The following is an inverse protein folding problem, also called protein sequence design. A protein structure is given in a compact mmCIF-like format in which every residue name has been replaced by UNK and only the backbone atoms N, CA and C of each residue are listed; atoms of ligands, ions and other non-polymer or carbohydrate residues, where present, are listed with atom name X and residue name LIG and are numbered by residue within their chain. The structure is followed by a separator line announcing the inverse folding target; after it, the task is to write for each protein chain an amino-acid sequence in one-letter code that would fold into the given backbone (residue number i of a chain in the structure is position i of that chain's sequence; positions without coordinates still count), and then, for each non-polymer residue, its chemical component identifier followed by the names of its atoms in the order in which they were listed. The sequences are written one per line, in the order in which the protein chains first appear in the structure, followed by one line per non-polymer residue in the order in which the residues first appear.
data_IF_828174507865
#
_entry.id   IF_828174507865
#
_cell.length_a   1.000
_cell.length_b   1.000
_cell.length_c   1.000
_cell.angle_alpha   90.00
_cell.angle_beta   90.00
_cell.angle_gamma   90.00
#
_symmetry.space_group_name_H-M   'P 1'
#
loop_
_entity.id
_entity.type
_entity.pdbx_description
1 polymer ?
#
# COMPACT_ATOMS: atom_id res chain seq x y z
N UNK A 1 11.63 -12.03 -15.07
CA UNK A 1 10.13 -11.57 -15.04
C UNK A 1 10.77 -10.15 -14.98
N UNK A 2 10.09 -8.75 -15.91
CA UNK A 2 10.17 -7.68 -16.54
C UNK A 2 9.59 -7.36 -15.36
N UNK A 3 10.13 -6.52 -14.08
CA UNK A 3 9.59 -5.55 -13.13
C UNK A 3 9.54 -4.41 -14.08
N UNK A 4 8.57 -3.58 -14.58
CA UNK A 4 8.14 -2.11 -14.63
C UNK A 4 8.44 -1.28 -13.58
N UNK A 5 8.85 -0.24 -14.35
CA UNK A 5 9.46 1.12 -13.32
C UNK A 5 8.61 1.66 -12.51
N UNK A 6 7.00 1.25 -12.02
CA UNK A 6 6.15 1.33 -11.42
C UNK A 6 5.79 0.01 -10.23
N UNK A 7 6.86 -0.94 -10.74
CA UNK A 7 6.77 -2.45 -9.22
C UNK A 7 5.08 -2.64 -9.05
N UNK A 8 4.37 -2.51 -9.63
CA UNK A 8 2.52 -3.29 -9.92
C UNK A 8 2.55 -4.93 -10.13
N UNK A 9 3.28 -5.07 -9.09
CA UNK A 9 3.13 -6.88 -8.98
C UNK A 9 1.60 -6.85 -8.94
N UNK A 10 1.06 -7.37 -9.60
CA UNK A 10 -0.52 -8.19 -9.31
C UNK A 10 -0.17 -9.14 -10.62
N UNK A 11 0.72 -10.14 -10.15
CA UNK A 11 0.44 -11.46 -10.93
C UNK A 11 0.51 -12.71 -9.78
N UNK A 12 -0.04 -13.16 -9.24
CA UNK A 12 -0.17 -14.30 -8.50
C UNK A 12 -0.24 -15.70 -9.29
N UNK A 13 1.04 -15.91 -9.33
CA UNK A 13 1.18 -17.31 -9.23
C UNK A 13 2.19 -17.51 -8.75
N UNK A 14 2.23 -19.09 -7.57
CA UNK A 14 3.16 -19.21 -7.30
C UNK A 14 4.20 -20.35 -7.81
N UNK A 15 4.88 -19.38 -8.58
CA UNK A 15 6.33 -20.35 -9.19
C UNK A 15 6.55 -21.29 -8.13
N UNK A 16 6.18 -22.45 -8.34
CA UNK A 16 7.52 -24.13 -8.51
C UNK A 16 7.09 -24.38 -7.25
N UNK A 17 6.66 -24.08 -6.30
CA UNK A 17 5.51 -25.22 -5.19
C UNK A 17 4.62 -24.31 -3.96
N UNK A 18 4.13 -24.83 -3.85
CA UNK A 18 2.55 -24.24 -3.31
C UNK A 18 1.65 -25.26 -2.13
N UNK A 19 0.90 -25.08 -1.11
CA UNK A 19 -0.03 -26.12 -0.90
C UNK A 19 -0.90 -25.46 0.10
N UNK A 20 -2.42 -25.97 -0.13
CA UNK A 20 -3.61 -25.47 0.34
C UNK A 20 -3.02 -25.28 1.86
N UNK A 21 -3.68 -24.22 2.40
CA UNK A 21 -3.41 -24.06 4.05
C UNK A 21 -4.86 -23.51 4.27
N UNK A 22 -5.48 -23.98 5.61
CA UNK A 22 -6.85 -24.03 5.89
C UNK A 22 -7.12 -23.28 7.16
N UNK A 23 -7.75 -22.48 7.60
CA UNK A 23 -7.92 -22.01 9.05
C UNK A 23 -9.25 -22.71 9.92
N UNK A 24 -9.01 -22.75 11.25
CA UNK A 24 -9.86 -23.54 11.91
C UNK A 24 -11.17 -22.68 12.09
N UNK A 25 -12.00 -23.00 11.58
CA UNK A 25 -13.84 -22.04 12.27
C UNK A 25 -13.35 -21.90 13.32
N UNK A 26 -13.94 -20.84 14.00
CA UNK A 26 -13.83 -20.52 15.25
C UNK A 26 -15.50 -20.38 15.68
N UNK A 27 -15.85 -20.17 17.38
CA UNK A 27 -17.73 -19.60 17.63
C UNK A 27 -17.55 -18.26 16.81
N UNK A 28 -16.70 -17.26 16.55
CA UNK A 28 -16.74 -16.17 15.82
C UNK A 28 -16.93 -16.01 14.50
N UNK A 29 -15.72 -17.15 13.55
CA UNK A 29 -15.82 -17.04 12.37
C UNK A 29 -16.38 -18.04 11.45
N UNK A 30 -17.12 -18.49 12.44
CA UNK A 30 -18.12 -19.71 11.85
C UNK A 30 -17.35 -20.18 10.50
N UNK A 31 -16.50 -19.75 9.50
CA UNK A 31 -16.19 -20.23 8.35
C UNK A 31 -14.62 -20.72 8.14
N UNK A 32 -14.33 -21.80 7.97
CA UNK A 32 -12.84 -22.29 7.61
C UNK A 32 -12.52 -21.41 6.04
N UNK A 33 -11.55 -20.82 6.01
CA UNK A 33 -10.64 -20.33 4.75
C UNK A 33 -9.82 -21.01 4.65
N UNK A 34 -9.98 -21.35 2.69
CA UNK A 34 -8.72 -22.35 2.44
C UNK A 34 -7.88 -21.25 1.50
N UNK A 35 -6.56 -20.77 1.83
CA UNK A 35 -5.78 -20.45 1.17
C UNK A 35 -4.42 -20.76 0.51
N UNK A 36 -3.26 -20.75 -0.04
CA UNK A 36 -2.19 -21.38 -0.33
C UNK A 36 -1.28 -20.39 0.25
N UNK A 37 -0.17 -21.85 1.04
CA UNK A 37 0.88 -21.06 1.65
C UNK A 37 2.49 -21.77 0.47
N UNK A 38 3.26 -20.58 0.66
CA UNK A 38 4.13 -21.02 -0.63
C UNK A 38 5.97 -20.29 0.24
N UNK A 39 6.71 -20.61 -0.81
CA UNK A 39 7.80 -20.22 -0.19
C UNK A 39 8.41 -19.24 -0.66
N UNK A 40 8.81 -17.77 -0.51
CA UNK A 40 9.34 -16.57 -1.03
C UNK A 40 10.52 -16.10 -0.59
N UNK A 41 11.20 -15.51 -1.33
CA UNK A 41 11.93 -14.91 -0.62
C UNK A 41 12.47 -13.22 -1.16
N UNK A 42 12.98 -12.59 -0.67
CA UNK A 42 13.33 -11.49 -1.01
C UNK A 42 15.40 -10.84 -0.52
N UNK A 43 15.62 -10.57 -1.61
CA UNK A 43 16.89 -10.38 -1.30
C UNK A 43 17.63 -12.58 -1.07
N UNK A 44 18.52 -12.43 -0.15
CA UNK A 44 19.05 -13.12 0.48
C UNK A 44 18.32 -14.48 1.63
N UNK A 45 16.73 -13.63 2.09
CA UNK A 45 16.36 -14.08 3.04
C UNK A 45 15.03 -15.09 2.31
N UNK A 46 14.77 -16.10 2.89
CA UNK A 46 13.50 -17.30 2.52
C UNK A 46 12.66 -16.97 3.44
N UNK A 47 11.80 -17.46 3.46
CA UNK A 47 10.05 -16.78 4.52
C UNK A 47 9.17 -17.69 3.34
N UNK A 48 7.94 -18.51 4.67
CA UNK A 48 6.90 -18.81 4.27
C UNK A 48 5.99 -17.96 4.58
N UNK A 49 4.86 -17.93 3.79
CA UNK A 49 3.86 -17.03 3.97
C UNK A 49 2.82 -17.86 3.74
N UNK A 50 1.40 -17.60 4.07
CA UNK A 50 -0.12 -18.15 3.66
C UNK A 50 -0.63 -16.65 3.12
N UNK A 51 -1.52 -16.72 2.05
CA UNK A 51 -2.17 -16.41 1.50
C UNK A 51 -3.67 -16.14 1.66
N UNK A 52 -4.73 -15.55 1.85
CA UNK A 52 -6.19 -15.97 1.90
C UNK A 52 -6.63 -14.45 1.15
N UNK A 53 -7.19 -14.65 -0.24
CA UNK A 53 -7.28 -13.84 -1.02
C UNK A 53 -9.18 -13.92 -1.51
N UNK A 54 -9.78 -12.30 -2.15
CA UNK A 54 -11.10 -12.49 -2.32
C UNK A 54 -11.77 -12.68 -1.16
N UNK A 55 -11.86 -12.38 0.00
CA UNK A 55 -12.37 -12.70 1.08
C UNK A 55 -13.28 -11.51 1.26
N UNK A 56 -14.89 -12.01 1.28
CA UNK A 56 -15.91 -10.64 0.87
C UNK A 56 -16.16 -10.08 2.71
N UNK A 57 -15.87 -8.61 2.74
CA UNK A 57 -15.78 -8.21 4.09
C UNK A 57 -17.68 -7.58 4.09
N UNK A 58 -17.95 -7.25 2.92
CA UNK A 58 -19.20 -6.56 2.88
C UNK A 58 -20.39 -7.48 1.98
N UNK A 59 -21.78 -7.12 2.00
CA UNK A 59 -22.64 -7.87 0.91
C UNK A 59 -22.39 -7.04 -0.77
N UNK A 60 -22.54 -7.49 -1.93
CA UNK A 60 -22.26 -6.69 -2.78
C UNK A 60 -23.20 -5.64 -2.76
N UNK A 61 -22.46 -4.08 -3.09
CA UNK A 61 -23.06 -2.79 -3.30
C UNK A 61 -23.61 -2.70 -4.13
N UNK A 62 -24.60 -4.27 -4.61
CA UNK A 62 -25.67 -3.36 -6.24
C UNK A 62 -26.94 -3.42 -6.17
N UNK A 63 -27.75 -3.45 -6.97
CA UNK A 63 -28.94 -2.76 -7.04
C UNK A 63 -29.11 -2.15 -5.58
N UNK A 64 -30.23 -2.23 -4.87
CA UNK A 64 -30.92 -1.14 -4.01
C UNK A 64 -29.66 -0.87 -3.07
N UNK A 65 -28.81 -1.82 -2.89
CA UNK A 65 -27.40 -1.09 -2.06
C UNK A 65 -25.99 -0.65 -2.70
N UNK A 66 -26.59 -0.01 -3.89
CA UNK A 66 -25.39 0.77 -4.69
C UNK A 66 -24.84 1.99 -4.17
N UNK A 67 -26.05 2.99 -3.64
CA UNK A 67 -25.46 4.14 -2.70
C UNK A 67 -25.81 3.86 -1.33
N UNK A 68 -26.06 2.81 -1.03
CA UNK A 68 -26.01 2.87 0.41
C UNK A 68 -24.79 2.55 0.97
N UNK A 69 -24.48 2.59 2.62
CA UNK A 69 -23.26 2.21 3.74
C UNK A 69 -23.36 0.29 3.07
N UNK A 70 -22.36 0.16 3.15
CA UNK A 70 -21.47 -1.20 3.03
C UNK A 70 -22.35 -2.04 4.12
N UNK A 71 -23.15 -3.50 3.95
CA UNK A 71 -23.58 -4.08 4.66
C UNK A 71 -22.83 -5.54 5.02
N UNK A 72 -22.40 -5.26 6.18
CA UNK A 72 -20.95 -6.43 6.99
C UNK A 72 -22.22 -8.24 6.52
N UNK A 73 -20.82 -8.50 5.50
CA UNK A 73 -20.83 -10.00 5.22
C UNK A 73 -20.59 -10.91 6.67
N UNK A 74 -21.80 -11.30 6.94
CA UNK A 74 -21.48 -12.21 8.34
C UNK A 74 -21.21 -13.94 7.58
N UNK A 75 -19.88 -14.20 8.34
CA UNK A 75 -19.48 -15.64 7.77
C UNK A 75 -20.58 -16.48 7.85
N UNK A 76 -21.21 -17.27 7.28
CA UNK A 76 -21.86 -18.71 7.63
C UNK A 76 -21.05 -19.87 7.91
N UNK A 77 -21.84 -20.99 8.88
CA UNK A 77 -21.08 -21.83 8.70
C UNK A 77 -20.84 -22.81 7.49
N UNK A 78 -19.43 -23.22 7.06
CA UNK A 78 -19.14 -23.83 6.10
C UNK A 78 -17.12 -23.13 5.90
N UNK A 79 -17.43 -23.77 4.58
CA UNK A 79 -15.97 -22.84 4.10
C UNK A 79 -15.91 -21.81 2.74
N UNK A 80 -15.05 -21.58 2.67
CA UNK A 80 -14.71 -20.57 1.77
C UNK A 80 -13.35 -20.47 0.78
N UNK A 81 -13.50 -21.09 -0.34
CA UNK A 81 -11.83 -20.70 -1.36
C UNK A 81 -11.49 -19.48 -1.42
N UNK A 82 -10.71 -19.02 -0.33
CA UNK A 82 -9.66 -18.15 -0.84
C UNK A 82 -8.32 -17.97 -1.48
N UNK A 83 -8.10 -18.81 -2.07
CA UNK A 83 -6.73 -19.42 -3.26
C UNK A 83 -6.65 -18.48 -4.18
N UNK A 84 -7.58 -17.14 -4.57
CA UNK A 84 -8.16 -16.33 -5.58
C UNK A 84 -8.44 -15.41 -5.21
N UNK A 85 -8.15 -14.31 -6.00
CA UNK A 85 -8.27 -13.01 -5.91
C UNK A 85 -9.89 -13.01 -6.88
N UNK A 86 -10.34 -11.52 -5.82
CA UNK A 86 -11.81 -11.50 -6.44
C UNK A 86 -11.94 -10.09 -6.84
N UNK A 87 -12.68 -9.97 -7.36
CA UNK A 87 -13.21 -9.10 -8.27
C UNK A 87 -12.76 -7.39 -8.18
N UNK A 88 -12.34 -6.70 -8.72
CA UNK A 88 -11.49 -5.37 -8.82
C UNK A 88 -12.84 -4.58 -8.90
N UNK A 89 -13.40 -3.03 -8.36
CA UNK A 89 -14.30 -2.42 -8.72
C UNK A 89 -14.21 -0.85 -9.96
N UNK A 90 -15.47 -0.99 -10.42
CA UNK A 90 -15.76 -0.24 -12.10
C UNK A 90 -14.65 0.42 -11.56
N UNK A 91 -13.78 0.87 -12.78
CA UNK A 91 -13.07 2.17 -13.10
C UNK A 91 -12.46 2.04 -14.30
N UNK A 92 -12.23 2.87 -15.01
CA UNK A 92 -11.69 3.28 -16.53
C UNK A 92 -10.34 2.25 -16.85
N UNK A 93 -10.93 1.09 -17.95
CA UNK A 93 -10.10 0.03 -18.35
C UNK A 93 -8.62 1.25 -18.68
N UNK A 94 -8.48 1.90 -19.49
CA UNK A 94 -8.03 2.48 -20.86
C UNK A 94 -7.22 3.37 -19.99
N UNK A 95 -6.90 3.56 -18.14
CA UNK A 95 -6.13 4.61 -17.71
C UNK A 95 -4.92 4.53 -18.13
N UNK A 96 -4.35 3.82 -18.36
CA UNK A 96 -2.49 3.62 -18.91
C UNK A 96 -1.89 2.68 -17.71
N UNK A 97 -3.01 2.62 -16.48
CA UNK A 97 -2.34 1.90 -15.76
C UNK A 97 -2.19 -0.07 -15.71
N UNK A 98 -1.73 -0.14 -16.05
CA UNK A 98 -1.09 -1.84 -16.37
C UNK A 98 -1.47 -2.71 -15.60
N UNK A 99 -1.67 -2.51 -14.61
CA UNK A 99 -2.25 -3.64 -13.69
C UNK A 99 -3.76 -3.48 -14.00
N UNK A 100 -4.35 -2.38 -13.50
CA UNK A 100 -5.98 -2.43 -14.39
C UNK A 100 -6.38 -2.65 -15.23
N UNK A 101 -5.54 -2.61 -16.39
CA UNK A 101 -5.45 -3.03 -17.96
C UNK A 101 -5.61 -4.62 -18.38
N UNK A 102 -4.41 -5.05 -16.65
CA UNK A 102 -4.82 -6.45 -16.78
C UNK A 102 -5.72 -7.51 -15.79
N UNK A 103 -6.01 -6.13 -14.93
CA UNK A 103 -7.37 -6.91 -13.85
C UNK A 103 -9.12 -6.22 -14.33
N UNK A 104 -8.63 -5.48 -15.27
CA UNK A 104 -9.91 -5.13 -16.16
C UNK A 104 -11.36 -6.16 -16.64
N UNK A 105 -10.82 -7.34 -16.87
CA UNK A 105 -11.77 -8.41 -17.23
C UNK A 105 -12.44 -8.64 -15.85
N UNK A 106 -12.04 -8.77 -14.98
CA UNK A 106 -12.62 -9.20 -13.33
C UNK A 106 -13.54 -7.77 -12.77
N UNK A 107 -13.64 -6.89 -13.41
CA UNK A 107 -14.23 -5.46 -13.08
C UNK A 107 -15.70 -5.90 -12.83
N UNK A 108 -16.33 -5.69 -11.69
CA UNK A 108 -17.66 -6.06 -11.00
C UNK A 108 -18.34 -5.09 -10.62
N UNK A 109 -19.58 -4.40 -10.32
CA UNK A 109 -19.80 -3.82 -8.61
C UNK A 109 -19.71 -4.65 -7.60
N UNK A 110 -19.90 -5.81 -7.46
CA UNK A 110 -19.62 -6.87 -6.14
C UNK A 110 -18.01 -6.93 -6.24
N UNK A 111 -17.12 -6.24 -5.55
CA UNK A 111 -15.82 -5.86 -5.62
C UNK A 111 -15.46 -5.55 -3.77
N UNK A 112 -16.62 -5.69 -3.23
CA UNK A 112 -15.62 -5.32 -1.34
C UNK A 112 -15.10 -6.79 -0.71
N UNK A 113 -13.79 -6.75 -1.57
CA UNK A 113 -13.15 -7.98 -0.93
C UNK A 113 -11.89 -7.76 -0.33
N UNK A 114 -10.72 -8.19 0.47
CA UNK A 114 -9.67 -8.16 1.36
C UNK A 114 -9.35 -9.34 0.80
N UNK A 115 -7.69 -9.16 0.65
CA UNK A 115 -6.40 -9.96 0.83
C UNK A 115 -5.44 -9.89 2.41
N UNK A 116 -5.18 -11.31 2.53
CA UNK A 116 -4.73 -11.45 3.88
C UNK A 116 -3.23 -12.06 3.83
N UNK A 117 -2.19 -11.50 4.48
CA UNK A 117 -1.10 -12.07 4.24
C UNK A 117 -0.78 -12.69 5.23
N UNK A 118 -0.08 -13.87 6.12
CA UNK A 118 0.12 -14.55 7.06
C UNK A 118 1.50 -14.92 7.40
N UNK A 119 2.46 -14.70 8.00
CA UNK A 119 3.74 -14.91 7.97
C UNK A 119 3.89 -16.69 9.13
N UNK A 120 4.66 -17.53 8.61
CA UNK A 120 4.89 -18.70 8.89
C UNK A 120 6.21 -19.19 9.14
N UNK A 121 6.58 -18.40 10.22
CA UNK A 121 7.98 -18.48 10.67
C UNK A 121 8.67 -19.52 11.14
N UNK A 122 7.75 -20.86 11.34
CA UNK A 122 7.88 -21.84 12.51
C UNK A 122 7.49 -23.33 11.00
N UNK A 123 7.56 -22.67 9.85
CA UNK A 123 7.31 -23.41 8.32
C UNK A 123 8.47 -23.49 7.59
N UNK A 124 8.90 -24.33 6.80
CA UNK A 124 10.18 -24.17 6.25
C UNK A 124 9.66 -24.18 4.84
N UNK A 125 10.72 -24.26 3.28
CA UNK A 125 10.31 -24.47 2.25
C UNK A 125 9.91 -25.76 1.87
N UNK A 126 10.93 -26.67 2.39
CA UNK A 126 10.52 -28.31 2.32
C UNK A 126 9.16 -28.57 3.55
N UNK A 127 8.98 -28.09 4.04
CA UNK A 127 7.02 -28.26 4.34
C UNK A 127 6.33 -27.93 3.16
N UNK A 128 6.61 -26.81 2.34
CA UNK A 128 5.43 -26.55 1.65
C UNK A 128 5.57 -27.43 0.19
N UNK A 129 7.55 -27.71 -0.10
CA UNK A 129 7.13 -28.18 -1.41
C UNK A 129 7.08 -29.98 -1.22
N UNK A 130 6.87 -30.78 0.18
CA UNK A 130 6.12 -31.84 -0.06
C UNK A 130 4.71 -32.07 -0.77
N UNK A 131 3.80 -30.68 -0.47
CA UNK A 131 2.58 -31.10 -1.40
C UNK A 131 1.72 -31.10 -0.13
N UNK A 132 1.76 -31.19 0.93
CA UNK A 132 0.78 -31.82 2.19
C UNK A 132 0.37 -30.54 2.24
N UNK A 133 -1.10 -30.25 2.08
CA UNK A 133 -2.22 -29.56 2.73
C UNK A 133 -2.04 -29.57 4.30
N UNK A 134 -1.80 -27.92 5.09
CA UNK A 134 -1.80 -27.97 6.36
C UNK A 134 -2.95 -26.72 6.50
N UNK A 135 -3.05 -27.10 8.20
CA UNK A 135 -3.35 -25.90 8.92
C UNK A 135 -3.48 -25.12 9.45
N UNK A 136 -3.72 -23.70 9.44
CA UNK A 136 -2.91 -22.82 9.86
C UNK A 136 -2.25 -22.46 11.38
N UNK A 137 -1.53 -22.45 11.60
CA UNK A 137 -1.15 -22.42 13.15
C UNK A 137 -1.85 -21.09 13.63
N UNK A 138 -2.36 -21.84 14.71
CA UNK A 138 -3.09 -20.80 16.02
C UNK A 138 -2.23 -20.56 17.37
N UNK A 139 -2.81 -19.39 18.16
CA UNK A 139 -1.72 -19.34 19.29
C UNK A 139 -0.63 -18.34 19.41
N UNK A 140 -0.08 -17.54 18.26
CA UNK A 140 0.54 -16.00 18.03
C UNK A 140 0.18 -15.48 17.42
N UNK A 141 -0.03 -13.92 17.94
CA UNK A 141 -0.63 -13.05 17.76
C UNK A 141 0.55 -12.59 17.31
N UNK A 142 0.33 -11.42 15.75
CA UNK A 142 1.26 -10.60 14.98
C UNK A 142 0.81 -9.50 14.64
N UNK A 143 1.82 -8.33 14.89
CA UNK A 143 0.69 -6.74 14.19
C UNK A 143 0.10 -6.79 13.26
N UNK A 144 -0.53 -6.21 12.87
CA UNK A 144 -1.64 -6.24 11.81
C UNK A 144 -1.47 -4.66 10.88
N UNK A 145 -0.95 -4.51 9.55
CA UNK A 145 -0.61 -3.64 8.34
C UNK A 145 -1.87 -3.50 7.97
N UNK A 146 -2.89 -2.61 7.76
CA UNK A 146 -3.93 -2.85 6.79
C UNK A 146 -3.62 -1.69 6.03
N UNK A 147 -3.74 -2.29 4.21
CA UNK A 147 -3.52 -1.24 3.08
C UNK A 147 -4.60 -0.84 2.73
N UNK A 148 -4.89 0.58 2.87
CA UNK A 148 -5.57 1.07 1.65
C UNK A 148 -4.89 1.78 0.11
N UNK A 149 -5.30 1.40 -0.61
CA UNK A 149 -4.87 1.81 -1.99
C UNK A 149 -5.12 3.17 -2.61
N UNK A 150 -4.51 3.93 -3.44
CA UNK A 150 -4.27 4.82 -3.85
C UNK A 150 -5.37 4.77 -5.00
N UNK A 151 -4.75 6.20 -6.01
CA UNK A 151 -5.58 6.12 -6.84
C UNK A 151 -6.93 7.07 -7.06
N UNK A 152 -6.52 8.31 -6.70
CA UNK A 152 -7.35 9.40 -6.94
C UNK A 152 -8.42 9.22 -6.50
N UNK A 153 -9.68 8.29 -5.47
CA UNK A 153 -10.04 7.33 -5.51
C UNK A 153 -11.46 7.05 -6.99
N UNK A 154 -10.86 6.96 -8.22
CA UNK A 154 -11.56 6.71 -8.91
C UNK A 154 -10.84 5.53 -9.90
N UNK A 155 -9.66 5.12 -9.36
CA UNK A 155 -8.54 4.30 -10.26
C UNK A 155 -8.35 3.08 -9.04
N UNK A 156 -7.67 2.24 -9.71
CA UNK A 156 -6.92 1.32 -8.55
C UNK A 156 -7.40 0.30 -7.91
N UNK A 157 -6.89 -0.57 -7.22
CA UNK A 157 -7.10 -1.84 -6.56
C UNK A 157 -6.15 -2.32 -5.46
N UNK A 158 -6.83 -3.25 -4.65
CA UNK A 158 -6.00 -3.70 -3.32
C UNK A 158 -5.70 -4.92 -4.11
N UNK A 159 -5.49 -5.32 -4.94
CA UNK A 159 -5.50 -6.83 -6.42
C UNK A 159 -4.14 -6.55 -6.85
N UNK A 160 -3.81 -4.77 -7.06
CA UNK A 160 -2.05 -4.76 -7.74
C UNK A 160 -1.34 -4.70 -6.75
N UNK A 161 -1.40 -4.93 -4.72
CA UNK A 161 -0.25 -5.19 -4.51
C UNK A 161 -0.21 -6.43 -3.69
N UNK A 162 1.14 -6.77 -3.41
CA UNK A 162 1.14 -8.41 -2.91
C UNK A 162 2.25 -7.66 -1.47
N UNK A 163 1.59 -8.59 -0.29
CA UNK A 163 1.84 -8.49 0.91
C UNK A 163 2.90 -9.01 1.69
N UNK A 164 3.62 -10.16 0.32
CA UNK A 164 4.18 -11.36 0.93
C UNK A 164 5.52 -11.18 1.73
N UNK A 165 6.28 -10.26 0.84
CA UNK A 165 7.57 -9.63 1.44
C UNK A 165 7.75 -9.07 2.99
N UNK A 166 6.46 -8.20 2.75
CA UNK A 166 6.42 -7.22 4.36
C UNK A 166 5.69 -8.14 4.91
N UNK A 167 4.89 -9.24 5.00
CA UNK A 167 4.50 -10.25 6.02
C UNK A 167 5.78 -10.99 6.45
N UNK A 168 6.53 -11.51 5.34
CA UNK A 168 7.16 -12.83 5.77
C UNK A 168 8.84 -12.06 6.07
N UNK A 169 8.94 -11.23 6.32
CA UNK A 169 10.65 -10.50 6.53
C UNK A 169 10.11 -9.78 8.11
N UNK A 170 8.76 -9.60 8.00
CA UNK A 170 8.53 -8.36 9.14
C UNK A 170 8.13 -9.47 10.07
N UNK A 171 7.11 -10.57 9.87
CA UNK A 171 6.38 -11.03 10.79
C UNK A 171 5.41 -10.44 11.25
N UNK A 172 4.53 -9.92 10.37
CA UNK A 172 3.28 -9.10 10.21
C UNK A 172 1.88 -9.59 9.89
N UNK A 173 1.06 -9.34 9.87
CA UNK A 173 -0.03 -9.58 9.10
C UNK A 173 -0.08 -8.27 8.08
N UNK A 174 -0.27 -8.86 6.55
CA UNK A 174 -0.83 -7.54 5.75
C UNK A 174 -2.06 -7.84 5.57
N UNK A 175 -2.75 -6.79 5.58
CA UNK A 175 -4.19 -6.86 4.98
C UNK A 175 -4.22 -6.09 3.99
N UNK A 176 -4.75 -5.92 3.05
CA UNK A 176 -4.88 -5.17 1.93
C UNK A 176 -6.65 -5.48 1.05
N UNK A 177 -7.41 -4.10 1.24
CA UNK A 177 -8.62 -4.31 0.99
C UNK A 177 -9.09 -3.28 -0.69
N UNK A 178 -10.18 -3.37 -1.28
CA UNK A 178 -10.65 -2.96 -2.39
C UNK A 178 -11.71 -2.49 -1.66
N UNK A 179 -12.07 -0.73 -2.28
CA UNK A 179 -13.28 -0.46 -1.57
C UNK A 179 -14.20 0.47 -2.73
N UNK A 180 -15.28 0.60 -2.69
CA UNK A 180 -15.89 1.53 -3.98
C UNK A 180 -15.05 2.96 -4.54
N UNK A 181 -15.43 2.99 -5.86
CA UNK A 181 -14.28 4.08 -6.63
C UNK A 181 -15.92 5.11 -7.14
N UNK A 182 -14.86 6.08 -7.90
CA UNK A 182 -15.61 7.28 -8.80
C UNK A 182 -17.09 7.37 -7.78
N UNK A 183 -17.59 7.51 -8.60
CA UNK A 183 -19.60 7.27 -8.41
C UNK A 183 -19.99 6.83 -7.80
N UNK A 184 -19.66 5.62 -7.47
CA UNK A 184 -19.81 4.57 -6.84
C UNK A 184 -19.84 4.47 -5.41
N UNK A 185 -19.02 5.12 -5.30
CA UNK A 185 -18.04 5.56 -3.55
C UNK A 185 -18.22 7.14 -3.06
N UNK A 186 -18.04 7.57 -4.10
CA UNK A 186 -18.20 9.18 -3.63
C UNK A 186 -19.44 10.31 -4.26
N UNK A 187 -20.13 9.61 -4.93
CA UNK A 187 -21.44 10.32 -5.18
C UNK A 187 -22.37 10.89 -4.11
N UNK A 188 -22.73 12.05 -3.77
CA UNK A 188 -22.88 12.94 -3.03
C UNK A 188 -24.28 13.89 -3.82
N UNK A 189 -25.41 13.68 -2.87
CA UNK A 189 -26.66 14.34 -3.75
C UNK A 189 -26.35 16.04 -2.95
N UNK A 190 -25.86 16.22 -1.84
CA UNK A 190 -25.79 17.85 -0.53
C UNK A 190 -26.97 17.44 0.23
N UNK A 191 -27.36 16.40 0.23
CA UNK A 191 -28.88 15.79 0.94
C UNK A 191 -29.00 14.75 1.82
N UNK A 192 -29.90 14.05 2.21
CA UNK A 192 -29.92 12.59 2.71
C UNK A 192 -30.08 11.54 2.14
N UNK A 193 -30.45 11.87 0.57
CA UNK A 193 -30.93 10.67 -0.30
C UNK A 193 -29.72 9.89 -0.52
N UNK A 194 -28.23 10.69 -1.01
CA UNK A 194 -26.94 10.34 -1.44
C UNK A 194 -25.89 10.85 -0.12
N UNK A 195 -26.19 10.56 0.95
CA UNK A 195 -24.67 11.05 2.10
C UNK A 195 -23.40 11.41 1.50
N UNK A 196 -22.87 10.57 0.48
CA UNK A 196 -21.81 10.25 -0.31
C UNK A 196 -20.62 9.84 0.80
N UNK A 197 -19.19 9.20 0.86
CA UNK A 197 -18.78 8.98 1.05
C UNK A 197 -18.49 7.55 1.36
N UNK A 198 -19.38 6.60 0.44
CA UNK A 198 -19.55 5.88 0.81
C UNK A 198 -18.60 4.30 0.78
N UNK A 199 -17.20 4.76 -0.17
CA UNK A 199 -16.09 4.23 -0.16
C UNK A 199 -15.24 4.31 1.24
N UNK A 200 -15.65 5.10 1.84
CA UNK A 200 -14.99 5.33 3.63
C UNK A 200 -15.32 4.45 4.43
N UNK A 201 -16.86 4.16 4.31
CA UNK A 201 -17.33 3.26 5.25
C UNK A 201 -17.10 2.31 4.47
N UNK A 202 -16.42 1.84 3.19
CA UNK A 202 -16.46 0.29 2.93
C UNK A 202 -15.11 0.15 3.51
N UNK A 203 -13.97 1.68 3.29
CA UNK A 203 -12.68 0.67 4.06
C UNK A 203 -13.02 0.72 5.80
N UNK A 204 -13.52 1.38 6.22
CA UNK A 204 -14.21 1.27 8.07
C UNK A 204 -14.50 -0.12 8.06
N UNK A 205 -15.57 -0.81 7.15
CA UNK A 205 -16.23 -1.99 7.28
C UNK A 205 -15.18 -2.97 7.15
N UNK A 206 -14.28 -2.67 5.89
CA UNK A 206 -12.87 -4.04 6.14
C UNK A 206 -12.10 -3.54 7.29
N UNK A 207 -11.67 -2.76 7.58
CA UNK A 207 -10.73 -2.82 8.98
C UNK A 207 -11.51 -3.82 9.96
N UNK A 208 -12.90 -3.14 10.27
CA UNK A 208 -13.79 -3.46 10.91
C UNK A 208 -14.08 -5.39 11.00
N UNK A 209 -14.00 -5.37 9.92
CA UNK A 209 -14.35 -6.97 9.49
C UNK A 209 -13.10 -7.58 9.53
N UNK A 210 -11.98 -7.61 8.51
CA UNK A 210 -10.53 -8.38 8.73
C UNK A 210 -9.91 -8.55 10.31
N UNK A 211 -10.34 -7.87 11.13
CA UNK A 211 -10.10 -7.61 12.54
C UNK A 211 -11.30 -8.82 13.04
N UNK A 212 -12.27 -8.46 13.18
CA UNK A 212 -13.60 -9.30 13.89
C UNK A 212 -13.46 -10.24 13.33
N UNK A 213 -13.65 -10.90 12.14
CA UNK A 213 -14.12 -12.17 11.09
C UNK A 213 -13.24 -12.97 10.65
N UNK A 214 -11.84 -12.70 10.54
CA UNK A 214 -10.60 -13.14 10.19
C UNK A 214 -9.36 -13.36 10.55
N UNK A 215 -9.30 -12.58 12.18
CA UNK A 215 -8.38 -12.64 12.83
C UNK A 215 -8.50 -12.83 14.42
N UNK A 216 -9.75 -12.54 14.42
CA UNK A 216 -10.25 -13.27 16.19
C UNK A 216 -10.42 -11.80 17.35
N UNK A 217 -10.78 -11.87 18.27
CA UNK A 217 -10.86 -11.09 19.28
C UNK A 217 -10.12 -9.83 19.41
N UNK A 218 -10.47 -8.58 19.30
CA UNK A 218 -9.66 -7.61 19.06
C UNK A 218 -9.48 -7.38 20.71
N UNK A 219 -8.24 -6.97 21.32
CA UNK A 219 -7.74 -6.81 22.68
C UNK A 219 -7.73 -4.85 22.02
N UNK A 220 -8.96 -4.29 22.24
CA UNK A 220 -9.35 -2.69 22.34
C UNK A 220 -8.37 -2.35 22.98
N UNK A 221 -6.77 -1.65 22.70
CA UNK A 221 -6.29 -0.90 22.86
C UNK A 221 -5.79 0.38 22.09
N UNK A 222 -6.75 0.91 21.68
CA UNK A 222 -7.29 2.31 20.86
C UNK A 222 -6.60 2.80 22.39
N UNK A 223 -4.94 3.47 22.22
CA UNK A 223 -4.46 4.47 22.83
C UNK A 223 -4.62 5.73 22.62
N UNK A 224 -5.31 6.70 23.45
CA UNK A 224 -5.20 8.13 22.75
C UNK A 224 -4.15 8.55 22.76
N UNK A 225 -3.75 8.88 21.36
CA UNK A 225 -1.86 9.23 21.11
C UNK A 225 -1.47 8.24 20.46
N UNK A 226 -1.43 8.77 18.78
CA UNK A 226 -0.10 7.97 18.38
C UNK A 226 1.02 8.63 17.80
N UNK A 227 1.96 8.17 18.20
CA UNK A 227 3.49 9.28 17.48
C UNK A 227 2.85 9.37 15.97
N UNK A 228 3.43 10.27 15.49
CA UNK A 228 3.60 10.97 13.94
C UNK A 228 4.86 10.93 13.77
N UNK A 229 5.02 10.55 12.14
CA UNK A 229 6.17 10.45 11.74
C UNK A 229 6.38 10.91 10.38
N UNK A 230 6.90 12.12 9.94
CA UNK A 230 7.39 12.78 8.34
C UNK A 230 8.84 11.90 7.82
N UNK A 231 8.43 11.94 6.39
CA UNK A 231 9.27 11.43 5.78
C UNK A 231 9.10 12.38 4.25
N UNK A 232 9.96 12.23 3.49
CA UNK A 232 10.70 12.55 2.04
C UNK A 232 10.60 11.61 1.33
N UNK A 233 10.18 10.81 0.29
CA UNK A 233 11.11 10.30 -0.08
C UNK A 233 11.40 10.56 -1.95
N UNK A 234 12.78 10.47 -2.02
CA UNK A 234 13.21 11.10 -3.18
C UNK A 234 14.28 9.91 -3.80
N UNK A 235 13.84 9.22 -4.47
CA UNK A 235 14.69 8.06 -5.36
C UNK A 235 15.08 8.97 -6.69
N UNK A 236 15.94 8.99 -7.31
CA UNK A 236 16.35 9.93 -8.08
C UNK A 236 16.01 8.68 -9.37
N UNK A 237 15.15 9.20 -10.16
CA UNK A 237 15.02 7.96 -11.73
C UNK A 237 16.44 7.93 -12.44
N UNK A 238 16.28 6.61 -12.73
CA UNK A 238 17.59 6.23 -13.38
C UNK A 238 17.81 6.65 -14.97
N UNK A 239 16.28 7.08 -15.74
CA UNK A 239 16.16 7.06 -16.70
C UNK A 239 16.43 8.94 -17.10
N UNK A 240 16.67 9.15 -18.18
CA UNK A 240 17.50 10.82 -18.42
C UNK A 240 16.50 11.64 -18.94
N UNK A 241 15.14 10.81 -18.70
CA UNK A 241 13.69 12.17 -19.19
C UNK A 241 13.46 12.38 -18.10
N UNK A 242 12.94 11.30 -17.45
CA UNK A 242 12.60 11.38 -16.00
C UNK A 242 13.19 12.27 -14.56
N UNK A 243 14.61 11.95 -14.97
CA UNK A 243 15.52 12.75 -14.44
C UNK A 243 15.29 14.24 -14.89
N UNK A 244 14.87 14.71 -15.87
CA UNK A 244 14.95 15.93 -16.31
C UNK A 244 13.75 16.67 -16.15
N UNK A 245 12.53 16.14 -15.96
CA UNK A 245 11.17 16.14 -15.77
C UNK A 245 11.26 16.50 -14.24
N UNK A 246 11.63 15.32 -13.22
CA UNK A 246 11.92 15.36 -11.92
C UNK A 246 13.11 15.43 -10.76
N UNK A 247 14.05 15.82 -11.92
CA UNK A 247 15.03 16.84 -10.83
C UNK A 247 15.03 18.22 -10.27
N UNK A 248 13.58 18.31 -11.15
CA UNK A 248 13.18 20.23 -11.18
C UNK A 248 12.63 20.19 -9.39
N UNK A 249 11.59 18.83 -9.28
CA UNK A 249 11.12 18.89 -7.75
C UNK A 249 11.91 18.33 -7.30
N UNK A 250 11.61 18.78 -5.80
CA UNK A 250 12.81 17.72 -4.84
C UNK A 250 11.68 16.60 -4.52
N UNK A 251 12.10 15.46 -5.18
CA UNK A 251 11.44 14.45 -4.43
C UNK A 251 11.29 13.59 -5.86
N UNK A 252 10.23 12.68 -5.46
CA UNK A 252 9.93 11.71 -6.69
C UNK A 252 8.28 11.65 -6.79
N UNK A 253 7.63 11.28 -8.12
CA UNK A 253 6.32 10.91 -8.16
C UNK A 253 5.65 9.99 -7.21
N UNK A 254 4.39 11.18 -7.28
CA UNK A 254 3.05 10.06 -6.07
C UNK A 254 3.66 8.79 -6.48
N UNK A 255 3.28 7.44 -5.34
CA UNK A 255 3.10 6.44 -5.54
C UNK A 255 4.74 5.59 -5.50
N UNK A 256 5.90 6.07 -5.95
CA UNK A 256 7.11 5.54 -6.13
C UNK A 256 7.95 5.35 -4.89
N UNK A 257 7.42 5.43 -3.58
CA UNK A 257 7.57 4.57 -2.60
C UNK A 257 7.45 3.22 -2.14
N UNK A 258 5.90 3.14 -2.49
CA UNK A 258 5.61 2.36 -2.38
C UNK A 258 6.10 0.85 -3.17
N UNK A 259 6.39 0.38 -3.83
CA UNK A 259 6.88 -1.32 -4.51
C UNK A 259 8.53 -1.27 -3.17
N UNK A 260 9.04 -0.03 -2.46
CA UNK A 260 10.01 0.18 -1.39
C UNK A 260 9.13 -0.78 -0.26
N UNK A 261 8.19 -0.07 0.26
CA UNK A 261 7.67 -0.52 1.44
C UNK A 261 6.85 -2.12 1.38
N UNK A 262 6.79 -2.84 0.13
CA UNK A 262 6.24 -4.12 -0.03
C UNK A 262 7.14 -4.86 -0.91
N UNK A 263 8.66 -4.62 -0.80
CA UNK A 263 9.80 -5.14 -1.08
C UNK A 263 9.43 -5.71 -2.50
N UNK A 264 8.78 -5.32 -3.85
CA UNK A 264 8.85 -5.64 -5.53
C UNK A 264 9.32 -4.50 -6.31
N UNK A 265 10.83 -4.23 -5.93
CA UNK A 265 11.88 -3.73 -6.69
C UNK A 265 13.41 -4.61 -7.08
N UNK A 266 13.63 -4.56 -8.11
CA UNK A 266 14.86 -4.79 -9.37
C UNK A 266 15.66 -4.40 -8.84
N UNK A 267 17.71 -4.55 -9.03
CA UNK A 267 18.47 -3.83 -9.02
C UNK A 267 19.10 -4.17 -7.55
N UNK A 268 20.68 -4.03 -7.42
CA UNK A 268 20.67 -4.15 -6.21
C UNK A 268 20.84 -2.72 -5.29
N UNK A 269 20.94 -2.11 -5.66
CA UNK A 269 20.79 -0.37 -4.82
C UNK A 269 19.18 -0.36 -4.32
N UNK A 270 18.35 -0.70 -5.09
CA UNK A 270 16.58 -0.58 -5.04
C UNK A 270 16.49 -1.71 -4.12
N UNK A 271 16.72 -2.49 -4.40
CA UNK A 271 17.47 -3.82 -2.57
C UNK A 271 17.06 -3.21 -1.58
N UNK A 272 18.32 -2.85 -1.44
CA UNK A 272 18.80 -2.09 -0.43
C UNK A 272 18.30 -1.09 0.23
N UNK A 273 18.16 -0.13 -0.51
CA UNK A 273 16.70 1.06 0.13
C UNK A 273 15.58 -0.05 0.15
N UNK A 274 15.12 -0.58 -0.66
CA UNK A 274 13.22 -1.20 0.00
C UNK A 274 14.02 -2.03 1.38
N UNK A 275 15.06 -3.07 1.55
CA UNK A 275 15.22 -2.77 3.12
C UNK A 275 15.35 -2.29 3.77
N UNK A 276 15.83 -1.06 3.68
CA UNK A 276 15.58 0.27 5.17
C UNK A 276 14.84 0.61 5.02
N UNK A 277 13.63 0.86 3.74
CA UNK A 277 12.24 1.45 4.09
C UNK A 277 11.64 0.13 4.81
N UNK A 278 11.68 -0.87 4.42
CA UNK A 278 10.82 -1.78 5.07
C UNK A 278 11.41 -2.05 6.56
N UNK A 279 12.03 -1.87 7.06
CA UNK A 279 13.04 -1.82 8.79
C UNK A 279 11.71 -0.80 9.16
N UNK A 280 12.18 0.34 8.74
CA UNK A 280 11.24 1.79 9.28
C UNK A 280 9.83 1.16 9.37
N UNK A 281 9.09 0.73 8.44
CA UNK A 281 7.76 0.12 8.01
C UNK A 281 7.30 -0.78 9.37
N UNK A 282 8.12 -1.97 9.28
CA UNK A 282 8.14 -3.15 10.26
C UNK A 282 8.37 -2.96 11.18
N UNK A 283 9.36 -2.00 11.85
CA UNK A 283 9.47 -1.42 13.78
C UNK A 283 8.35 -0.40 14.13
N UNK A 284 7.64 0.36 12.60
CA UNK A 284 6.46 1.02 13.26
C UNK A 284 5.55 0.09 13.32
N UNK A 285 4.45 -0.93 12.57
CA UNK A 285 3.65 -1.72 12.16
C UNK A 285 3.77 -2.26 13.80
N UNK A 286 5.16 -3.07 14.42
CA UNK A 286 5.53 -3.86 15.52
C UNK A 286 5.02 -3.18 17.06
N UNK A 287 5.45 -1.44 16.54
CA UNK A 287 5.89 -0.76 17.89
C UNK A 287 5.35 0.42 17.84
N UNK A 288 4.94 1.21 16.64
CA UNK A 288 4.48 2.61 16.86
C UNK A 288 5.98 3.61 17.10
N UNK A 289 7.04 3.08 17.06
CA UNK A 289 7.76 3.66 16.77
C UNK A 289 8.84 2.70 14.91
N UNK A 290 9.64 3.77 14.14
CA UNK A 290 9.69 3.19 13.10
C UNK A 290 11.44 2.62 13.25
N UNK A 291 12.00 3.86 14.50
CA UNK A 291 13.16 3.52 14.81
C UNK A 291 13.90 1.97 15.45
N UNK A 292 14.97 1.69 14.74
CA UNK A 292 15.93 0.26 14.76
C UNK A 292 17.17 0.36 14.98
N UNK A 293 17.94 -0.78 15.21
CA UNK A 293 19.43 -1.21 15.17
C UNK A 293 20.15 -0.83 13.37
N UNK A 294 20.65 -0.27 13.66
CA UNK A 294 21.38 0.20 11.94
C UNK A 294 20.58 1.26 10.92
N UNK A 295 19.92 2.09 11.59
CA UNK A 295 18.72 2.75 11.39
C UNK A 295 19.09 4.16 11.51
N UNK A 296 18.84 5.08 10.54
CA UNK A 296 19.16 6.91 11.00
C UNK A 296 18.19 7.20 12.10
N UNK A 297 18.31 7.81 13.18
CA UNK A 297 16.92 8.36 14.20
C UNK A 297 16.13 8.95 13.68
N UNK A 298 14.81 8.31 13.43
CA UNK A 298 13.64 9.09 13.16
C UNK A 298 13.06 9.87 13.88
N UNK A 299 13.01 10.96 13.95
CA UNK A 299 12.17 11.93 15.26
C UNK A 299 11.02 11.95 14.91
N UNK A 300 10.19 12.41 16.06
CA UNK A 300 8.98 12.72 15.87
C UNK A 300 8.70 13.61 15.57
N UNK A 301 7.86 13.57 14.84
CA UNK A 301 6.74 15.47 14.46
C UNK A 301 6.50 15.88 14.95
N UNK A 302 6.71 17.21 15.08
CA UNK A 302 6.18 18.46 16.08
C UNK A 302 6.22 19.46 14.76
N UNK A 303 5.38 19.78 15.12
CA UNK A 303 4.61 21.85 14.68
C UNK A 303 5.89 22.60 14.20
N UNK A 304 7.00 22.67 15.05
CA UNK A 304 7.82 23.79 15.72
C UNK A 304 8.95 23.75 14.48
N UNK A 305 9.73 22.53 14.61
CA UNK A 305 10.73 22.08 13.76
C UNK A 305 10.52 21.11 12.73
N UNK A 306 8.93 20.70 12.05
CA UNK A 306 8.44 19.40 11.12
C UNK A 306 9.57 19.18 11.00
N UNK A 307 10.30 17.75 11.66
CA UNK A 307 11.24 16.97 11.19
C UNK A 307 10.92 16.06 10.33
N UNK A 308 11.66 15.82 9.27
CA UNK A 308 11.31 14.77 8.56
C UNK A 308 12.59 13.99 8.05
N UNK A 309 12.32 12.38 7.96
CA UNK A 309 13.58 11.57 7.63
C UNK A 309 13.52 11.97 5.54
N UNK A 310 14.45 12.18 5.21
CA UNK A 310 15.03 12.09 3.93
C UNK A 310 15.45 10.49 3.62
N UNK A 311 14.76 10.24 2.70
CA UNK A 311 14.74 8.93 1.98
C UNK A 311 15.42 8.73 0.40
N UNK A 312 16.44 8.89 0.19
CA UNK A 312 16.87 8.96 -1.17
C UNK A 312 17.96 7.51 -1.65
N UNK A 313 18.02 7.13 -2.95
CA UNK A 313 18.56 6.32 -3.21
C UNK A 313 20.48 6.17 -2.54
N UNK A 314 20.66 7.17 -2.24
CA UNK A 314 22.18 7.03 -1.53
C UNK A 314 22.38 7.55 -0.17
N UNK A 315 21.08 8.44 0.42
CA UNK A 315 21.23 8.84 2.00
C UNK A 315 20.00 8.82 2.29
N UNK A 316 20.08 7.88 3.65
CA UNK A 316 19.03 8.23 5.00
C UNK A 316 19.86 8.98 5.82
N UNK A 317 18.74 10.10 6.15
CA UNK A 317 19.14 10.90 7.15
C UNK A 317 17.93 11.55 7.82
N UNK A 318 17.86 12.38 8.81
CA UNK A 318 17.09 13.03 9.51
C UNK A 318 17.48 14.50 9.28
N UNK A 319 15.91 15.27 8.75
CA UNK A 319 16.29 16.72 8.26
C UNK A 319 15.19 17.26 9.09
N UNK A 320 14.90 18.81 9.00
CA UNK A 320 14.03 19.36 10.04
C UNK A 320 13.75 20.66 9.01
N UNK A 321 12.79 21.68 9.61
CA UNK A 321 11.98 21.98 8.53
C UNK A 321 11.62 22.31 7.43
N UNK A 322 10.14 21.22 6.75
CA UNK A 322 10.27 20.51 6.09
C UNK A 322 10.01 21.80 5.08
N UNK A 323 8.51 22.44 5.91
CA UNK A 323 7.61 23.63 4.93
C UNK A 323 8.83 24.78 4.85
N UNK A 324 10.00 25.30 5.58
CA UNK A 324 10.71 26.01 5.12
C UNK A 324 11.45 25.59 4.10
N UNK A 325 12.09 24.31 3.93
CA UNK A 325 12.88 23.85 2.74
C UNK A 325 12.14 24.12 1.40
N UNK A 326 10.69 23.48 1.19
CA UNK A 326 9.70 23.91 -0.06
C UNK A 326 9.60 25.15 0.07
N UNK A 327 9.04 25.89 0.82
CA UNK A 327 9.15 27.66 0.48
C UNK A 327 10.89 28.41 -0.06
N UNK A 328 11.77 28.12 0.30
CA UNK A 328 12.77 28.29 -0.19
C UNK A 328 13.06 28.02 -1.39
N UNK A 329 12.58 26.61 -1.74
CA UNK A 329 13.04 26.35 -3.02
C UNK A 329 11.97 26.78 -4.20
N UNK A 330 10.81 27.62 -4.27
CA UNK A 330 10.04 28.52 -4.85
C UNK A 330 10.61 30.11 -4.30
N UNK A 331 11.26 30.41 -3.66
CA UNK A 331 11.60 31.76 -3.13
C UNK A 331 12.73 31.90 -4.24
N UNK A 332 13.65 31.00 -4.56
CA UNK A 332 14.83 30.61 -5.61
C UNK A 332 14.49 30.71 -6.82
N UNK A 333 13.80 29.75 -6.91
CA UNK A 333 13.00 29.26 -8.84
C UNK A 333 12.09 30.57 -9.06
N UNK A 334 11.43 31.14 -8.65
CA UNK A 334 11.11 31.88 -9.24
C UNK A 334 11.43 33.12 -9.38
N UNK A 335 11.96 33.68 -8.89
CA UNK A 335 12.78 34.59 -9.14
C UNK A 335 14.04 34.43 -10.58
N UNK A 336 14.53 33.18 -10.44
CA UNK A 336 15.60 32.66 -11.59
C UNK A 336 14.52 32.72 -13.09
N UNK A 337 13.57 32.02 -12.94
CA UNK A 337 12.52 32.17 -13.80
C UNK A 337 12.11 33.70 -14.34
N UNK A 338 11.68 34.12 -14.11
CA UNK A 338 12.01 35.59 -14.48
C UNK A 338 13.05 36.67 -14.75
N UNK A 339 13.92 36.08 -14.50
CA UNK A 339 15.40 36.58 -15.16
C UNK A 339 15.68 36.22 -16.37
N UNK A 340 14.94 34.92 -17.24
CA UNK A 340 15.29 34.47 -18.13
C UNK A 340 14.45 35.50 -19.15
N UNK A 341 13.66 35.99 -18.79
CA UNK A 341 13.04 37.37 -20.00
C UNK A 341 13.80 37.97 -20.81
N UNK A 342 14.31 37.93 -21.78
CA UNK A 342 15.32 38.55 -22.37
C UNK A 342 16.15 38.18 -23.31
N UNK A 343 16.35 36.19 -23.35
CA UNK A 343 17.25 35.51 -23.89
C UNK A 343 17.05 35.61 -25.19
N UNK A 344 18.21 35.87 -26.52
CA UNK A 344 17.34 35.31 -28.00
C UNK A 344 17.53 34.48 -28.65
N UNK A 345 17.50 33.23 -28.10
CA UNK A 345 16.87 31.81 -28.37
C UNK A 345 16.20 30.76 -26.97
N UNK A 346 14.77 30.33 -27.11
CA UNK A 346 14.46 29.56 -25.96
C UNK A 346 15.45 28.81 -25.69
N UNK A 347 16.01 28.20 -26.33
CA UNK A 347 17.11 27.00 -26.61
C UNK A 347 18.14 27.48 -25.57
N UNK A 348 18.93 28.59 -25.38
CA UNK A 348 19.87 28.83 -24.15
C UNK A 348 19.39 29.47 -23.15
N UNK A 349 17.98 29.71 -22.44
CA UNK A 349 17.63 29.66 -21.18
C UNK A 349 16.89 28.31 -21.37
N UNK A 350 16.91 27.34 -21.69
CA UNK A 350 16.03 26.09 -21.58
C UNK A 350 16.99 25.06 -21.42
N UNK A 351 18.51 24.94 -22.01
CA UNK A 351 19.65 24.40 -21.58
C UNK A 351 20.00 24.08 -20.06
N UNK A 352 19.72 25.48 -19.16
CA UNK A 352 19.90 26.09 -18.01
C UNK A 352 18.51 26.34 -16.75
N UNK A 353 17.69 26.50 -17.69
CA UNK A 353 16.24 26.77 -17.17
C UNK A 353 14.95 26.06 -17.52
N UNK A 354 15.03 24.55 -17.33
CA UNK A 354 13.65 23.92 -17.11
C UNK A 354 12.47 24.15 -18.43
N UNK A 355 12.33 23.28 -18.67
CA UNK A 355 11.00 22.66 -20.00
C UNK A 355 10.34 22.98 -19.05
N UNK A 356 9.29 23.37 -19.33
CA UNK A 356 7.88 23.35 -18.80
C UNK A 356 6.85 23.34 -19.83
N UNK A 357 5.81 22.13 -19.75
CA UNK A 357 4.51 22.32 -20.06
C UNK A 357 3.61 22.18 -18.69
N UNK A 358 2.99 23.41 -18.44
CA UNK A 358 1.89 23.46 -17.64
C UNK A 358 0.94 22.53 -18.30
N UNK A 359 0.29 21.46 -17.56
CA UNK A 359 -1.19 21.72 -17.06
C UNK A 359 -1.12 20.27 -16.62
N UNK A 360 -1.57 20.17 -15.45
CA UNK A 360 -2.61 19.63 -14.17
C UNK A 360 -1.72 18.58 -13.81
N UNK A 361 -0.65 19.39 -12.70
CA UNK A 361 -0.49 18.39 -11.59
C UNK A 361 -0.89 19.49 -10.75
N UNK A 362 -1.35 19.92 -10.06
CA UNK A 362 -2.06 20.58 -8.43
C UNK A 362 -2.95 19.86 -7.78
N UNK A 363 -2.26 18.70 -7.52
CA UNK A 363 -3.20 17.75 -6.65
C UNK A 363 -1.80 16.63 -6.15
N UNK A 364 -2.21 16.26 -4.73
CA UNK A 364 -1.37 15.75 -3.84
C UNK A 364 -0.03 16.25 -2.94
N UNK A 365 -0.35 17.42 -1.48
CA UNK A 365 0.10 17.35 -1.06
C UNK A 365 -0.81 16.88 0.47
N UNK A 366 0.12 16.08 1.56
CA UNK A 366 -0.56 15.55 2.65
C UNK A 366 -0.79 14.27 2.53
N UNK A 367 0.19 13.19 3.22
CA UNK A 367 0.66 12.00 3.71
C UNK A 367 -0.18 11.92 4.79
N UNK A 368 -1.11 10.90 4.82
CA UNK A 368 -1.20 10.37 6.63
C UNK A 368 -1.50 8.39 6.59
N UNK A 369 -0.13 8.19 6.64
CA UNK A 369 -0.14 6.80 7.07
C UNK A 369 -1.08 6.11 8.16
N UNK A 370 -1.75 5.83 7.46
CA UNK A 370 -2.26 5.22 9.05
C UNK A 370 -2.25 3.83 9.81
N UNK A 371 -1.15 3.76 10.33
CA UNK A 371 -0.90 2.30 11.05
C UNK A 371 -1.53 2.90 12.29
N UNK A 372 -2.36 1.88 12.94
CA UNK A 372 -2.83 1.46 14.11
C UNK A 372 -2.16 0.66 14.91
N UNK A 373 -1.41 1.33 16.29
CA UNK A 373 -0.49 0.52 16.48
C UNK A 373 -1.50 -0.28 17.71
N UNK A 374 -2.01 -1.49 17.82
CA UNK A 374 -2.27 -1.81 19.31
C UNK A 374 -1.11 -2.79 19.99
N UNK A 375 -1.05 -2.05 20.76
CA UNK A 375 -0.17 -2.19 22.40
C UNK A 375 -1.28 -2.26 23.41
#
# INVERSE_FOLDING_TARGET
SEFDDHGIVGYLQPAEASVYITTTATAQTKTAYTGIAYNASFSTTSYVVAQFLGIPYAQPPTGSKRFAKPVINTPAVGSYDASKLGNICPQHSNSGDQCISRLAPSMNEDCLYLNIYVPLPNTTASDVESGVNRTLPTGKQYPVFFYIHGGDYYLRSGNCYNGTNLAGLGEVIVVISNYRLGILGFMATGDDVISGNLALWDQWTALRTALAHVLGPIIDSAGTGGKTFMYKFSKAYTNAEAKMLFNFFEGTEHDADIPNVFGFVSGSDNIALSKTFMSYAINFIKTGDPNGPGLAQWKEFNAETQPYMYISANTVEQREYFGASIQQFWNELIPSLKQCKGSSSTADCLQNTVLVPMVTVAWSIYRFVVCINYN
#
